data_IF_843894981835
#
_entry.id   IF_843894981835
#
_cell.length_a   1.000
_cell.length_b   1.000
_cell.length_c   1.000
_cell.angle_alpha   90.00
_cell.angle_beta   90.00
_cell.angle_gamma   90.00
#
_symmetry.space_group_name_H-M   'P 1'
#
loop_
_entity.id
_entity.type
_entity.pdbx_description
1 polymer ?
#
# COMPACT_ATOMS: atom_id res chain seq x y z
N UNK A 1 -15.42 -3.20 7.73
CA UNK A 1 -14.10 -3.56 8.47
C UNK A 1 -14.27 -5.29 8.93
N UNK A 2 -16.09 -5.47 9.00
CA UNK A 2 -15.94 -6.77 9.83
C UNK A 2 -16.07 -8.09 9.19
N UNK A 3 -16.02 -8.47 7.88
CA UNK A 3 -16.07 -9.54 6.99
C UNK A 3 -14.32 -9.98 7.23
N UNK A 4 -13.83 -8.93 6.47
CA UNK A 4 -11.99 -9.41 6.44
C UNK A 4 -11.57 -10.30 7.37
N UNK A 5 -11.62 -10.21 8.98
CA UNK A 5 -11.06 -10.52 9.83
C UNK A 5 -11.68 -12.13 10.36
N UNK A 6 -13.26 -12.14 9.84
CA UNK A 6 -13.25 -13.64 9.66
C UNK A 6 -12.37 -14.46 8.54
N UNK A 7 -12.05 -13.98 7.52
CA UNK A 7 -11.59 -14.80 6.33
C UNK A 7 -10.22 -15.52 7.13
N UNK A 8 -9.48 -14.39 8.04
CA UNK A 8 -8.11 -14.78 8.25
C UNK A 8 -8.31 -15.87 9.26
N UNK A 9 -8.56 -15.74 10.17
CA UNK A 9 -8.92 -16.61 11.30
C UNK A 9 -9.21 -17.75 10.95
N UNK A 10 -10.07 -18.00 9.76
CA UNK A 10 -10.68 -19.09 9.05
C UNK A 10 -9.43 -19.77 8.37
N UNK A 11 -8.60 -18.89 8.14
CA UNK A 11 -7.21 -19.50 7.40
C UNK A 11 -5.79 -19.49 8.30
N UNK A 12 -6.34 -19.73 10.17
CA UNK A 12 -5.48 -20.67 11.27
C UNK A 12 -4.55 -18.94 11.14
N UNK A 13 -5.18 -17.79 11.25
CA UNK A 13 -4.30 -16.92 11.52
C UNK A 13 -4.00 -16.21 12.85
N UNK A 14 -3.02 -16.54 13.52
CA UNK A 14 -3.26 -16.24 15.59
C UNK A 14 -3.82 -14.89 15.45
N UNK A 15 -4.66 -14.43 16.19
CA UNK A 15 -5.14 -13.15 16.48
C UNK A 15 -3.86 -12.63 16.53
N UNK A 16 -2.82 -12.37 17.55
CA UNK A 16 -1.59 -11.80 17.86
C UNK A 16 -0.72 -11.46 16.91
N UNK A 17 -0.96 -12.14 15.50
CA UNK A 17 -0.40 -11.87 14.23
C UNK A 17 -1.48 -10.30 13.64
N UNK A 18 -2.55 -10.12 13.66
CA UNK A 18 -3.48 -9.49 12.91
C UNK A 18 -3.48 -8.17 13.72
N UNK A 19 -2.54 -7.40 13.29
CA UNK A 19 -2.39 -5.64 13.70
C UNK A 19 -3.85 -5.14 12.70
N UNK A 20 -4.51 -4.25 13.90
CA UNK A 20 -5.80 -3.29 12.70
C UNK A 20 -4.98 -1.90 13.22
N UNK A 21 -5.54 -0.98 11.72
CA UNK A 21 -5.25 0.35 12.16
C UNK A 21 -6.23 0.82 12.49
N UNK A 22 -6.14 1.89 13.06
CA UNK A 22 -7.30 2.54 14.06
C UNK A 22 -8.68 2.52 13.39
N UNK A 23 -9.95 2.72 14.14
CA UNK A 23 -10.74 3.60 13.26
C UNK A 23 -11.24 4.40 13.42
N UNK A 24 -10.96 5.07 11.95
CA UNK A 24 -11.50 6.33 11.73
C UNK A 24 -10.31 6.73 10.49
N UNK A 25 -9.18 5.90 10.23
CA UNK A 25 -8.05 6.29 9.46
C UNK A 25 -8.88 6.11 7.76
N UNK A 26 -9.77 6.70 7.74
CA UNK A 26 -10.47 6.56 6.06
C UNK A 26 -9.45 7.23 5.02
N UNK A 27 -8.57 7.44 5.09
CA UNK A 27 -7.36 8.02 4.35
C UNK A 27 -6.02 7.37 3.99
N UNK A 28 -5.91 6.36 2.87
CA UNK A 28 -4.68 5.79 2.93
C UNK A 28 -3.42 6.15 2.76
N UNK A 29 -3.40 7.88 3.06
CA UNK A 29 -2.20 8.32 3.25
C UNK A 29 -1.74 7.94 5.00
N UNK A 30 -2.62 8.07 6.09
CA UNK A 30 -2.51 7.40 7.29
C UNK A 30 -2.32 6.12 7.54
N UNK A 31 -3.41 4.98 6.62
CA UNK A 31 -2.79 3.66 6.46
C UNK A 31 -1.32 3.69 6.09
N UNK A 32 -0.80 3.74 5.44
CA UNK A 32 0.73 3.78 4.98
C UNK A 32 1.26 4.32 6.22
N UNK A 33 1.03 5.63 7.11
CA UNK A 33 1.76 6.06 8.53
C UNK A 33 2.01 5.18 9.31
N UNK A 34 0.70 4.72 9.69
CA UNK A 34 0.62 3.65 10.48
C UNK A 34 1.18 2.43 10.50
N UNK A 35 0.96 1.83 9.38
CA UNK A 35 1.92 0.74 8.83
C UNK A 35 3.60 0.80 8.99
N UNK A 36 3.90 1.75 8.66
CA UNK A 36 5.51 2.29 8.39
C UNK A 36 5.48 2.31 10.13
N UNK A 37 4.74 2.91 10.89
CA UNK A 37 5.55 3.40 12.57
C UNK A 37 5.37 1.62 12.48
N UNK A 38 4.49 0.94 12.72
CA UNK A 38 4.23 -0.44 13.36
C UNK A 38 5.39 -1.34 12.86
N UNK A 39 5.63 -1.23 11.76
CA UNK A 39 6.50 -2.24 11.16
C UNK A 39 8.17 -1.27 11.70
N UNK A 40 8.59 -0.33 11.76
CA UNK A 40 9.43 0.05 12.50
C UNK A 40 9.65 -0.27 14.10
N UNK A 41 8.57 -0.56 15.00
CA UNK A 41 8.36 -1.14 16.14
C UNK A 41 8.40 -2.43 16.27
N UNK A 42 8.18 -3.19 15.07
CA UNK A 42 8.18 -4.65 14.95
C UNK A 42 9.53 -5.13 14.32
N UNK A 43 10.60 -3.84 13.94
CA UNK A 43 11.64 -4.36 12.64
C UNK A 43 11.72 -5.05 11.52
N UNK A 44 9.70 -4.69 11.25
CA UNK A 44 10.11 -4.90 9.77
C UNK A 44 11.04 -4.47 8.65
N UNK A 45 11.63 -5.52 7.64
CA UNK A 45 12.28 -5.16 6.96
C UNK A 45 11.76 -4.95 5.26
N UNK A 46 10.62 -6.38 5.18
CA UNK A 46 9.65 -6.01 3.77
C UNK A 46 8.27 -6.40 4.26
N UNK A 47 7.38 -6.01 3.00
CA UNK A 47 6.07 -6.41 3.38
C UNK A 47 5.79 -6.04 1.81
N UNK A 48 4.13 -7.40 2.18
CA UNK A 48 3.55 -7.19 0.51
C UNK A 48 2.12 -6.30 0.82
N UNK A 49 1.70 -5.43 0.07
CA UNK A 49 0.67 -4.96 0.27
C UNK A 49 -0.48 -5.28 -1.06
N UNK A 50 -1.18 -6.28 -0.40
CA UNK A 50 -2.57 -6.84 -1.22
C UNK A 50 -3.59 -5.98 -1.73
N UNK A 51 -4.14 -5.45 -2.87
CA UNK A 51 -4.99 -4.93 -2.75
C UNK A 51 -5.86 -4.92 -4.23
N UNK A 52 -7.00 -4.46 -4.78
CA UNK A 52 -7.81 -4.40 -6.07
C UNK A 52 -6.75 -4.02 -7.23
N UNK A 53 -6.68 -4.63 -8.50
CA UNK A 53 -5.70 -5.09 -9.25
C UNK A 53 -5.66 -3.31 -9.80
N UNK A 54 -6.87 -2.35 -9.93
CA UNK A 54 -6.49 -1.18 -10.38
C UNK A 54 -5.95 -0.17 -9.25
N UNK A 55 -5.64 -0.30 -8.59
CA UNK A 55 -5.26 0.13 -7.50
C UNK A 55 -3.53 -0.21 -6.70
N UNK A 56 -3.24 -1.29 -7.36
CA UNK A 56 -1.67 -1.35 -7.44
C UNK A 56 -0.84 -0.44 -6.88
N UNK A 57 -0.63 0.42 -8.36
CA UNK A 57 -0.07 1.88 -8.39
C UNK A 57 0.16 2.72 -7.67
N UNK A 58 -1.17 3.00 -7.29
CA UNK A 58 -1.46 4.05 -6.37
C UNK A 58 -0.98 4.16 -4.70
N UNK A 59 -1.23 2.67 -4.67
CA UNK A 59 -1.14 1.76 -3.20
C UNK A 59 0.80 2.18 -3.40
N UNK A 60 1.66 1.52 -4.28
CA UNK A 60 2.90 1.53 -4.46
C UNK A 60 3.14 3.01 -3.90
N UNK A 61 2.96 3.97 -4.76
CA UNK A 61 3.54 5.28 -4.55
C UNK A 61 3.11 6.10 -3.40
N UNK A 62 2.07 5.70 -2.64
CA UNK A 62 1.80 6.16 -1.57
C UNK A 62 2.49 5.56 -0.35
N UNK A 63 3.04 4.49 -0.24
CA UNK A 63 3.83 3.98 0.25
C UNK A 63 5.53 4.42 0.07
N UNK A 64 5.67 4.42 -0.86
CA UNK A 64 7.25 5.27 -1.41
C UNK A 64 7.17 6.79 -0.88
N UNK A 65 5.88 7.35 -0.90
CA UNK A 65 5.89 8.82 -0.39
C UNK A 65 6.09 8.81 0.97
N UNK A 66 5.47 8.02 1.75
CA UNK A 66 5.02 7.29 3.08
C UNK A 66 6.82 7.32 3.81
N UNK A 67 7.26 5.85 2.90
CA UNK A 67 8.49 6.06 3.28
C UNK A 67 9.61 7.29 3.13
N UNK A 68 9.57 7.88 2.33
CA UNK A 68 10.24 8.92 2.37
C UNK A 68 10.18 10.15 3.08
N UNK A 69 8.76 10.62 3.56
CA UNK A 69 8.54 11.34 4.28
C UNK A 69 8.82 10.93 5.99
N UNK A 70 9.14 9.51 6.11
CA UNK A 70 9.56 8.61 7.50
C UNK A 70 10.98 8.69 7.92
N UNK A 71 11.55 9.07 6.64
CA UNK A 71 13.45 8.37 6.44
C UNK A 71 13.09 6.51 6.96
N UNK A 72 12.12 5.89 6.10
CA UNK A 72 11.98 4.17 6.99
C UNK A 72 11.56 3.84 5.62
N UNK A 73 12.88 2.61 5.29
CA UNK A 73 12.71 2.05 3.63
C UNK A 73 12.82 1.07 4.23
N UNK A 74 11.42 -0.19 3.44
CA UNK A 74 11.56 -1.30 3.60
C UNK A 74 11.22 -1.86 2.17
N UNK A 75 11.14 -3.02 1.69
CA UNK A 75 10.87 -3.53 0.60
C UNK A 75 10.05 -4.15 0.55
N UNK A 76 8.66 -3.27 -0.44
CA UNK A 76 7.52 -2.99 0.00
C UNK A 76 7.25 -4.01 -1.86
N UNK A 77 6.27 -5.02 -1.80
CA UNK A 77 5.93 -5.42 -3.00
C UNK A 77 4.23 -5.14 -3.07
N UNK A 78 3.30 -4.43 -4.32
CA UNK A 78 2.27 -4.58 -4.19
C UNK A 78 1.70 -5.76 -5.45
N UNK A 79 0.43 -6.38 -4.94
CA UNK A 79 -0.47 -7.45 -5.75
C UNK A 79 -1.88 -8.04 -5.45
N UNK A 80 -2.17 -7.95 -6.44
CA UNK A 80 -3.37 -8.12 -6.43
C UNK A 80 -4.15 -9.74 -6.27
N UNK A 81 -5.33 -10.16 -5.82
CA UNK A 81 -5.68 -11.52 -5.85
C UNK A 81 -5.76 -12.22 -6.89
N UNK A 82 -5.15 -13.43 -7.55
CA UNK A 82 -4.94 -14.18 -8.90
C UNK A 82 -6.32 -14.10 -9.38
N UNK A 83 -7.56 -13.98 -9.12
CA UNK A 83 -8.95 -13.73 -9.41
C UNK A 83 -9.72 -13.16 -9.31
N UNK A 84 -9.38 -11.38 -10.01
CA UNK A 84 -9.93 -10.22 -10.59
C UNK A 84 -10.67 -9.78 -11.60
N UNK A 85 -11.90 -10.42 -11.83
CA UNK A 85 -12.50 -10.24 -13.01
C UNK A 85 -12.40 -9.02 -13.53
N UNK A 86 -12.21 -8.15 -14.51
CA UNK A 86 -12.49 -7.21 -15.19
C UNK A 86 -13.59 -6.68 -14.92
N UNK A 87 -14.55 -7.41 -15.55
CA UNK A 87 -16.38 -6.83 -15.63
C UNK A 87 -16.71 -6.91 -14.45
N UNK A 88 -16.34 -7.79 -13.20
CA UNK A 88 -16.80 -7.67 -11.83
C UNK A 88 -17.31 -6.45 -11.55
N UNK A 89 -18.77 -5.68 -11.09
CA UNK A 89 -19.17 -4.93 -10.27
C UNK A 89 -18.31 -4.58 -8.91
N UNK A 90 -17.34 -3.69 -8.52
CA UNK A 90 -17.15 -3.26 -7.75
C UNK A 90 -17.47 -2.11 -6.63
N UNK A 91 -16.62 -2.36 -5.80
CA UNK A 91 -16.78 -0.30 -4.59
C UNK A 91 -15.30 0.06 -5.09
N UNK A 92 -15.63 1.08 -5.35
CA UNK A 92 -14.23 1.88 -5.85
C UNK A 92 -13.24 2.11 -4.22
N UNK A 93 -12.21 3.27 -4.41
CA UNK A 93 -11.55 3.16 -3.74
C UNK A 93 -12.08 3.75 -1.79
N UNK A 94 -13.69 4.48 -2.16
CA UNK A 94 -14.11 5.10 -0.87
C UNK A 94 -15.43 4.16 -0.94
N UNK A 95 -15.91 3.56 -1.30
CA UNK A 95 -16.87 2.63 -1.66
C UNK A 95 -18.39 3.82 -2.01
N UNK A 96 -18.03 4.67 -2.64
CA UNK A 96 -19.38 5.38 -3.32
C UNK A 96 -19.68 4.93 -4.55
N UNK A 97 -18.72 4.59 -5.47
CA UNK A 97 -19.13 3.98 -6.89
C UNK A 97 -19.18 2.57 -6.89
N UNK A 98 -19.90 2.27 -7.34
CA UNK A 98 -20.44 0.93 -7.93
C UNK A 98 -20.50 0.23 -9.76
N UNK A 99 -19.14 0.32 -10.18
CA UNK A 99 -19.23 -0.24 -11.63
C UNK A 99 -17.68 -1.28 -11.45
N UNK A 100 -17.60 -2.07 -13.00
CA UNK A 100 -17.21 -2.62 -13.69
C UNK A 100 -15.50 -2.15 -13.21
N UNK A 101 -14.73 -3.20 -12.48
CA UNK A 101 -12.99 -3.06 -12.15
C UNK A 101 -12.68 -2.36 -12.98
N UNK A 102 -12.58 -2.15 -14.70
CA UNK A 102 -11.92 -1.93 -15.31
C UNK A 102 -12.44 -0.45 -15.64
N UNK A 103 -13.81 -0.06 -15.27
CA UNK A 103 -14.20 1.29 -15.21
C UNK A 103 -13.30 2.27 -14.27
N UNK A 104 -12.85 1.51 -13.26
CA UNK A 104 -12.33 2.23 -12.32
C UNK A 104 -10.81 2.45 -12.36
N UNK A 105 -9.88 2.28 -13.36
CA UNK A 105 -8.82 2.17 -13.96
C UNK A 105 -8.24 3.71 -13.95
N UNK A 106 -9.58 4.28 -15.04
CA UNK A 106 -9.33 5.58 -15.45
C UNK A 106 -9.53 6.65 -14.49
N UNK A 107 -10.74 6.62 -13.47
CA UNK A 107 -10.38 7.25 -12.03
C UNK A 107 -9.32 6.62 -11.03
N UNK A 108 -8.70 6.05 -11.06
CA UNK A 108 -7.91 5.98 -10.00
C UNK A 108 -6.20 6.64 -10.91
N UNK A 109 -6.15 6.59 -12.48
CA UNK A 109 -5.67 7.27 -13.43
C UNK A 109 -5.54 8.61 -12.85
N UNK A 110 -6.37 9.18 -12.97
CA UNK A 110 -6.87 11.00 -12.34
C UNK A 110 -6.57 10.91 -10.72
N UNK A 111 -6.60 10.15 -9.94
CA UNK A 111 -6.42 10.20 -8.54
C UNK A 111 -4.31 10.87 -8.40
N UNK A 112 -4.08 9.32 -9.17
CA UNK A 112 -2.71 9.57 -9.30
C UNK A 112 -2.22 10.91 -9.78
N UNK A 113 -2.58 11.39 -10.74
CA UNK A 113 -1.97 12.34 -11.75
C UNK A 113 -2.63 13.49 -9.99
N UNK A 114 -3.50 13.52 -9.86
CA UNK A 114 -3.86 14.62 -9.22
C UNK A 114 -3.29 14.71 -7.62
N UNK A 115 -2.76 13.18 -7.07
CA UNK A 115 -2.26 13.23 -5.54
C UNK A 115 -0.62 13.36 -5.66
N UNK A 116 -0.46 13.36 -6.92
CA UNK A 116 1.11 13.48 -7.13
C UNK A 116 1.54 15.38 -7.03
N UNK A 117 0.40 15.80 -7.76
CA UNK A 117 0.16 17.20 -7.92
C UNK A 117 0.06 17.53 -6.42
N UNK A 118 -0.25 16.88 -5.46
CA UNK A 118 -0.60 17.61 -4.42
C UNK A 118 0.88 17.02 -3.31
N UNK A 119 1.67 16.53 -3.68
CA UNK A 119 2.62 15.50 -2.89
C UNK A 119 2.42 14.78 -1.86
N UNK A 120 0.75 13.98 -2.45
CA UNK A 120 0.28 13.00 -1.50
C UNK A 120 1.24 11.73 -2.14
N UNK A 121 1.47 11.44 -3.56
CA UNK A 121 2.03 10.71 -4.05
C UNK A 121 3.47 10.71 -4.60
N UNK A 122 4.55 9.66 -4.19
CA UNK A 122 5.70 9.92 -4.99
C UNK A 122 5.79 10.12 -6.88
N UNK A 123 6.65 10.55 -7.10
CA UNK A 123 6.51 10.88 -8.72
C UNK A 123 6.86 9.40 -9.14
N UNK A 124 6.80 9.28 -10.31
CA UNK A 124 7.44 8.03 -11.38
C UNK A 124 8.99 7.91 -11.27
N UNK A 125 9.76 9.04 -10.80
CA UNK A 125 11.10 9.29 -10.78
C UNK A 125 11.75 8.39 -9.55
N UNK A 126 11.07 8.83 -8.48
CA UNK A 126 11.09 7.90 -7.00
C UNK A 126 10.75 6.82 -7.14
N UNK A 127 9.54 6.19 -8.04
CA UNK A 127 8.97 5.19 -8.12
C UNK A 127 10.35 4.18 -8.88
N UNK A 128 10.47 4.51 -10.02
CA UNK A 128 11.93 4.23 -10.66
C UNK A 128 13.52 4.02 -9.58
N UNK A 129 13.47 5.09 -9.30
CA UNK A 129 14.76 5.08 -8.09
C UNK A 129 14.81 4.03 -7.15
N UNK A 130 13.43 3.97 -6.48
CA UNK A 130 12.93 2.68 -5.16
C UNK A 130 12.83 1.56 -5.77
N UNK A 131 12.46 1.42 -7.00
CA UNK A 131 12.94 0.13 -7.89
C UNK A 131 13.71 -0.21 -7.88
N UNK A 132 14.81 0.53 -8.54
CA UNK A 132 16.66 -0.25 -8.63
C UNK A 132 16.89 -0.21 -7.09
N UNK A 133 16.78 0.46 -6.09
CA UNK A 133 17.37 0.12 -5.23
C UNK A 133 16.80 -1.03 -4.30
N UNK A 134 15.78 -1.50 -4.82
CA UNK A 134 15.47 -2.57 -3.91
C UNK A 134 15.76 -3.73 -4.87
N UNK A 135 15.55 -3.53 -6.07
CA UNK A 135 16.33 -5.26 -6.86
C UNK A 135 18.32 -5.28 -6.52
N UNK A 136 18.74 -3.89 -6.36
CA UNK A 136 20.01 -4.09 -5.89
C UNK A 136 19.94 -4.71 -4.48
N UNK A 137 19.23 -4.71 -3.47
CA UNK A 137 18.94 -5.04 -1.88
C UNK A 137 19.89 -3.62 -1.31
N UNK A 138 19.67 -2.43 -1.67
CA UNK A 138 20.76 -1.29 -1.35
C UNK A 138 19.90 -0.48 -0.03
N UNK A 139 18.26 -0.86 0.08
CA UNK A 139 17.77 -0.70 0.86
C UNK A 139 18.03 -1.12 2.33
N UNK A 140 18.79 -2.06 2.35
CA UNK A 140 18.67 -2.95 3.29
C UNK A 140 19.92 -2.23 4.53
N UNK A 141 21.25 -2.41 3.28
CA UNK A 141 22.39 -1.23 3.63
C UNK A 141 22.18 0.27 4.31
N UNK A 142 21.36 0.85 4.73
CA UNK A 142 21.47 2.51 5.12
C UNK A 142 21.35 2.06 6.92
N UNK A 143 21.27 1.09 7.32
CA UNK A 143 21.03 0.69 8.85
C UNK A 143 22.55 1.00 9.47
N UNK A 144 23.29 0.87 8.85
CA UNK A 144 24.51 0.78 9.43
C UNK A 144 25.69 2.36 9.52
N UNK A 145 24.88 2.97 8.88
CA UNK A 145 25.48 4.90 9.09
C UNK A 145 24.44 5.32 9.96
N UNK A 146 24.30 4.86 12.10
CA UNK A 146 24.09 5.88 12.86
C UNK A 146 24.82 5.26 13.83
N UNK A 147 25.95 6.15 13.89
CA UNK A 147 26.66 6.16 15.32
C UNK A 147 25.91 6.58 16.21
#
# INVERSE_FOLDING_TARGET
MVFQYIGLREFGVAPERIHFNAPGDTNTRLENENFLTLSREQGWTSGVIITQPHQLLRAMLGMINAMEKRSYWMEIYTTAPRFSPWLEVVKGSQGLELKPRVEHIKDEFNKIIEYMGKGDLASFESLGKYLEKRERGSLRLTRHIVS
#
